data_IF_451898850897
#
_entry.id   IF_451898850897
#
_cell.length_a   1.000
_cell.length_b   1.000
_cell.length_c   1.000
_cell.angle_alpha   90.00
_cell.angle_beta   90.00
_cell.angle_gamma   90.00
#
_symmetry.space_group_name_H-M   'P 1'
#
loop_
_entity.id
_entity.type
_entity.pdbx_description
1 polymer ?
#
# COMPACT_ATOMS: atom_id res chain seq x y z
N UNK A 1 -22.50 -12.78 0.33
CA UNK A 1 -22.69 -11.56 1.21
C UNK A 1 -21.71 -11.04 1.06
N UNK A 2 -21.21 -9.90 1.03
CA UNK A 2 -19.89 -8.96 1.13
C UNK A 2 -18.64 -8.93 0.60
N UNK A 3 -18.32 -9.17 -0.95
CA UNK A 3 -17.13 -9.03 -1.46
C UNK A 3 -16.79 -7.43 -1.16
N UNK A 4 -15.95 -7.11 -0.73
CA UNK A 4 -14.87 -5.84 -0.73
C UNK A 4 -14.07 -5.76 -0.89
N UNK A 5 -13.88 -5.33 -2.34
CA UNK A 5 -12.66 -5.36 -3.51
C UNK A 5 -12.31 -4.25 -3.18
N UNK A 6 -11.03 -3.91 -2.29
CA UNK A 6 -10.43 -3.45 -1.68
C UNK A 6 -8.91 -3.31 -3.24
N UNK A 7 -9.09 -2.36 -4.32
CA UNK A 7 -8.32 -2.23 -5.07
C UNK A 7 -7.70 -0.67 -4.93
N UNK A 8 -6.61 -0.73 -4.86
CA UNK A 8 -6.32 1.14 -4.91
C UNK A 8 -4.34 0.93 -5.31
N UNK A 9 -4.59 1.14 -6.40
CA UNK A 9 -3.96 2.19 -7.47
C UNK A 9 -3.73 3.31 -7.60
N UNK A 10 -2.87 4.28 -7.52
CA UNK A 10 -1.21 4.38 -6.86
C UNK A 10 -1.64 5.75 -6.11
N UNK A 11 -1.03 5.96 -4.79
CA UNK A 11 -1.10 6.57 -4.44
C UNK A 11 0.39 7.68 -4.44
N UNK A 12 0.55 8.25 -5.60
CA UNK A 12 1.39 9.44 -5.88
C UNK A 12 1.15 10.28 -4.99
N UNK A 13 1.93 10.23 -3.80
CA UNK A 13 2.01 11.44 -2.89
C UNK A 13 2.77 12.66 -3.12
N UNK A 14 2.15 13.92 -2.85
CA UNK A 14 2.26 14.83 -4.25
C UNK A 14 3.57 15.77 -3.28
N UNK A 15 4.44 15.07 -2.58
CA UNK A 15 5.51 16.16 -2.10
C UNK A 15 6.07 16.70 -2.89
N UNK A 16 6.73 17.59 -2.55
CA UNK A 16 7.94 18.39 -3.60
C UNK A 16 9.66 18.38 -3.33
N UNK A 17 9.64 17.71 -2.01
CA UNK A 17 10.75 17.50 -1.31
C UNK A 17 11.56 16.02 -2.46
N UNK A 18 12.69 15.78 -2.14
CA UNK A 18 13.56 14.73 -2.72
C UNK A 18 12.98 13.42 -2.57
N UNK A 19 12.97 12.43 -3.08
CA UNK A 19 12.32 10.85 -3.39
C UNK A 19 13.04 10.07 -1.89
N UNK A 20 12.29 10.03 -0.96
CA UNK A 20 12.96 9.04 0.02
C UNK A 20 13.07 7.53 0.05
N UNK A 21 11.71 7.24 -0.36
CA UNK A 21 11.40 5.95 -0.60
C UNK A 21 10.65 5.28 -1.60
N UNK A 22 10.89 4.34 -3.17
CA UNK A 22 10.15 4.08 -3.86
C UNK A 22 10.14 2.15 -3.37
N UNK A 23 8.75 1.86 -3.68
CA UNK A 23 8.77 0.25 -3.89
C UNK A 23 7.85 0.19 -4.82
N UNK A 24 8.60 -0.95 -5.72
CA UNK A 24 7.88 -1.50 -6.90
C UNK A 24 7.68 -2.56 -7.10
N UNK A 25 6.15 -3.17 -7.92
CA UNK A 25 5.47 -4.52 -7.72
C UNK A 25 5.81 -5.09 -6.36
N UNK A 26 5.37 -4.12 -5.13
CA UNK A 26 5.34 -5.18 -3.81
C UNK A 26 4.24 -5.85 -4.07
N UNK A 27 4.37 -7.23 -3.48
CA UNK A 27 3.04 -7.90 -2.81
C UNK A 27 3.43 -8.67 -1.59
N UNK A 28 2.66 -8.99 -1.44
CA UNK A 28 2.69 -9.81 0.35
C UNK A 28 1.33 -11.06 0.02
N UNK A 29 1.77 -12.09 0.52
CA UNK A 29 0.75 -13.26 0.37
C UNK A 29 1.40 -13.62 2.15
N UNK A 30 0.14 -14.16 2.94
CA UNK A 30 0.13 -14.61 4.31
C UNK A 30 0.03 -16.44 4.17
N UNK A 31 0.84 -16.77 5.43
CA UNK A 31 0.99 -18.28 5.39
C UNK A 31 -0.49 -18.71 5.26
N UNK A 32 -1.54 -18.07 5.46
CA UNK A 32 -2.77 -18.91 5.46
C UNK A 32 -3.55 -18.87 4.00
N UNK A 33 -2.65 -18.06 3.01
CA UNK A 33 -2.78 -17.86 1.67
C UNK A 33 -3.40 -17.00 0.91
N UNK A 34 -3.71 -15.67 2.22
CA UNK A 34 -4.45 -14.69 1.95
C UNK A 34 -3.80 -13.79 1.04
N UNK A 35 -3.96 -12.87 -0.05
CA UNK A 35 -3.12 -11.81 -0.85
C UNK A 35 -3.32 -10.82 0.41
N UNK A 36 -2.20 -10.44 0.82
CA UNK A 36 -2.54 -8.77 1.54
C UNK A 36 -1.80 -7.53 0.09
N UNK A 37 -0.88 -7.85 -0.28
CA UNK A 37 -0.55 -6.89 -1.72
C UNK A 37 -0.77 -7.60 -2.63
N UNK A 38 -0.92 -7.27 -3.44
CA UNK A 38 -0.54 -7.51 -5.41
C UNK A 38 -0.04 -6.18 -5.84
N UNK A 39 0.69 -6.24 -6.25
CA UNK A 39 1.47 -5.69 -7.61
C UNK A 39 1.46 -3.51 -6.70
N UNK A 40 1.94 -3.77 -5.89
CA UNK A 40 1.93 -1.99 -5.42
C UNK A 40 2.95 -1.61 -5.76
N UNK A 41 2.79 0.02 -6.36
CA UNK A 41 4.04 1.01 -6.68
C UNK A 41 3.04 1.86 -5.38
N UNK A 42 4.44 2.19 -4.94
CA UNK A 42 4.63 3.56 -3.73
C UNK A 42 5.97 4.28 -3.97
N UNK A 43 5.60 5.99 -3.82
CA UNK A 43 6.49 6.20 -4.27
C UNK A 43 6.54 7.54 -2.53
N UNK A 44 7.86 8.13 -1.80
CA UNK A 44 7.42 8.51 -0.75
C UNK A 44 8.45 9.50 -0.80
N UNK A 45 8.27 10.63 -1.08
CA UNK A 45 8.91 12.23 -0.90
C UNK A 45 9.29 12.61 0.52
N UNK A 46 10.05 13.86 0.89
CA UNK A 46 10.15 14.47 2.48
C UNK A 46 8.67 15.36 2.06
N UNK A 47 8.58 15.45 3.29
CA UNK A 47 7.23 16.32 3.95
C UNK A 47 6.00 15.09 3.23
N UNK A 48 6.02 14.08 2.53
CA UNK A 48 4.75 13.53 2.34
C UNK A 48 4.31 12.80 3.69
N UNK A 49 2.72 13.25 3.80
CA UNK A 49 2.25 12.28 5.08
C UNK A 49 1.33 11.32 4.32
N UNK A 50 1.41 9.71 4.96
CA UNK A 50 0.82 8.85 4.30
C UNK A 50 -0.10 7.94 5.72
N UNK A 51 -1.46 7.82 5.50
CA UNK A 51 -1.93 6.95 5.81
C UNK A 51 -2.26 5.77 5.40
N UNK A 52 -2.45 4.73 6.12
CA UNK A 52 -2.37 3.04 5.60
C UNK A 52 -3.81 3.29 6.06
N UNK A 53 -5.08 2.86 5.14
CA UNK A 53 -6.45 2.45 5.61
C UNK A 53 -6.79 1.10 5.18
N UNK A 54 -7.69 0.72 5.89
CA UNK A 54 -8.45 -0.89 5.42
C UNK A 54 -8.81 -1.87 6.34
N UNK A 55 -9.76 -2.78 6.60
CA UNK A 55 -10.28 -3.71 6.91
C UNK A 55 -9.33 -4.17 8.25
N UNK A 56 -9.07 -4.95 9.50
CA UNK A 56 -8.62 -5.57 10.57
C UNK A 56 -8.16 -6.67 9.56
N UNK A 57 -6.46 -6.78 9.52
CA UNK A 57 -6.42 -8.10 8.56
C UNK A 57 -5.81 -7.69 7.33
N UNK A 58 -5.94 -6.84 6.90
CA UNK A 58 -5.78 -6.06 5.56
C UNK A 58 -3.85 -6.16 5.10
N UNK A 59 -3.05 -6.38 6.14
CA UNK A 59 -1.78 -5.93 6.02
C UNK A 59 -0.91 -4.19 5.96
N UNK A 60 -1.77 -3.34 6.52
CA UNK A 60 -1.41 -1.97 7.33
C UNK A 60 -0.12 -1.95 8.00
N UNK A 61 0.05 -2.70 8.92
CA UNK A 61 1.23 -3.08 9.78
C UNK A 61 2.31 -3.87 9.61
N UNK A 62 1.95 -4.67 8.05
CA UNK A 62 2.76 -5.91 8.01
C UNK A 62 3.20 -6.10 6.56
#
# INVERSE_FOLDING_TARGET
MMQEKVAQAPASASGKGPMLLALRGVGKVFSNGVTALSDVDLTIREGDFLSLLGPSGCGKST
#
